data_IF_936268470953
#
_entry.id   IF_936268470953
#
_cell.length_a   1.000
_cell.length_b   1.000
_cell.length_c   1.000
_cell.angle_alpha   90.00
_cell.angle_beta   90.00
_cell.angle_gamma   90.00
#
_symmetry.space_group_name_H-M   'P 1'
#
loop_
_entity.id
_entity.type
_entity.pdbx_description
1 polymer ?
#
# COMPACT_ATOMS: atom_id res chain seq x y z
N UNK A 1 -11.02 -4.95 4.74
CA UNK A 1 -9.93 -3.68 4.94
C UNK A 1 -8.60 -4.11 4.36
N UNK A 2 -7.96 -3.35 4.31
CA UNK A 2 -6.66 -3.51 3.46
C UNK A 2 -5.89 -4.47 4.47
N UNK A 3 -5.97 -4.45 5.91
CA UNK A 3 -5.24 -5.39 6.77
C UNK A 3 -5.65 -7.15 6.72
N UNK A 4 -6.65 -7.49 6.40
CA UNK A 4 -7.42 -8.59 6.08
C UNK A 4 -6.73 -9.16 4.20
N UNK A 5 -6.80 -7.83 3.64
CA UNK A 5 -6.14 -9.02 2.30
C UNK A 5 -4.74 -8.89 2.69
N UNK A 6 -3.93 -8.41 3.47
CA UNK A 6 -2.44 -8.54 3.87
C UNK A 6 -2.19 -10.31 4.38
N UNK A 7 -3.17 -10.30 5.29
CA UNK A 7 -2.97 -11.31 5.89
C UNK A 7 -3.88 -12.80 5.58
N UNK A 8 -3.98 -12.41 4.49
CA UNK A 8 -5.30 -13.77 3.44
C UNK A 8 -3.54 -13.76 2.23
N UNK A 9 -2.88 -13.16 2.79
CA UNK A 9 -1.26 -13.10 1.49
C UNK A 9 -1.88 -13.04 0.03
N UNK A 10 -3.25 -12.09 -0.29
CA UNK A 10 -3.67 -11.41 -1.43
C UNK A 10 -2.77 -10.51 -2.02
N UNK A 11 -2.09 -9.71 -1.30
CA UNK A 11 -1.80 -8.59 -1.48
C UNK A 11 -0.15 -8.51 -2.25
N UNK A 12 0.00 -7.64 -3.06
CA UNK A 12 1.62 -7.55 -3.74
C UNK A 12 2.02 -6.57 -3.17
N UNK A 13 1.44 -5.20 -3.46
CA UNK A 13 1.46 -3.78 -3.06
C UNK A 13 0.72 -3.43 -2.12
N UNK A 14 1.15 -2.62 -0.71
CA UNK A 14 0.62 -2.09 -0.17
C UNK A 14 1.29 -0.15 0.02
N UNK A 15 0.79 0.47 -0.55
CA UNK A 15 0.21 2.30 -0.65
C UNK A 15 0.23 2.99 0.62
N UNK A 16 0.63 3.08 1.43
CA UNK A 16 0.28 4.20 2.51
C UNK A 16 0.84 5.48 2.65
N UNK A 17 -0.15 6.48 3.14
CA UNK A 17 0.08 7.68 2.37
C UNK A 17 1.46 8.28 3.51
N UNK A 18 2.57 9.14 3.08
CA UNK A 18 3.43 9.52 3.63
C UNK A 18 2.97 10.53 4.81
N UNK A 19 2.04 11.08 4.81
CA UNK A 19 1.10 11.94 5.47
C UNK A 19 0.18 11.01 6.71
N UNK A 20 0.50 10.23 6.40
CA UNK A 20 -0.91 9.47 7.55
C UNK A 20 -0.20 9.29 8.57
N UNK A 21 -0.87 9.15 10.13
CA UNK A 21 0.06 9.42 11.53
C UNK A 21 0.73 8.20 11.53
N UNK A 22 1.81 8.64 12.57
CA UNK A 22 2.76 7.31 12.56
C UNK A 22 2.67 6.35 13.05
N UNK A 23 1.52 5.97 13.85
CA UNK A 23 0.78 4.83 14.46
C UNK A 23 0.21 4.05 13.33
N UNK A 24 -0.55 4.43 12.03
CA UNK A 24 -0.53 3.51 11.21
C UNK A 24 0.39 3.52 10.47
N UNK A 25 1.62 4.21 10.16
CA UNK A 25 2.49 3.88 9.48
C UNK A 25 3.00 2.59 9.78
N UNK A 26 3.60 2.72 11.22
CA UNK A 26 4.51 1.52 11.46
C UNK A 26 3.51 0.33 11.87
N UNK A 27 2.14 0.50 11.74
CA UNK A 27 1.16 -1.03 11.95
C UNK A 27 1.07 -1.25 10.81
N UNK A 28 1.23 -0.82 9.59
CA UNK A 28 1.14 -0.97 7.78
C UNK A 28 2.55 -1.57 8.05
N UNK A 29 3.69 -0.80 8.18
CA UNK A 29 4.83 -1.52 8.00
C UNK A 29 5.33 -2.87 8.43
N UNK A 30 5.13 -3.03 9.91
CA UNK A 30 5.42 -4.15 10.57
C UNK A 30 4.42 -5.14 10.15
N UNK A 31 3.70 -5.15 9.74
CA UNK A 31 2.04 -5.91 8.96
C UNK A 31 2.64 -6.84 7.54
N UNK A 32 3.50 -5.57 6.88
CA UNK A 32 3.92 -5.71 5.72
C UNK A 32 5.02 -6.51 5.98
N UNK A 33 5.82 -6.25 6.62
CA UNK A 33 6.94 -6.81 6.81
C UNK A 33 6.71 -8.45 7.19
N UNK A 34 5.94 -8.37 8.04
CA UNK A 34 5.59 -9.31 9.00
C UNK A 34 4.86 -10.86 7.62
N UNK A 35 4.61 -10.12 6.78
CA UNK A 35 3.69 -10.96 5.25
C UNK A 35 4.54 -11.12 4.19
N UNK A 36 5.60 -10.29 4.37
CA UNK A 36 6.79 -10.32 3.12
C UNK A 36 5.84 -9.84 1.75
N UNK A 37 4.80 -8.64 2.33
CA UNK A 37 4.60 -7.97 1.33
C UNK A 37 5.21 -6.86 0.97
N UNK A 38 5.53 -6.05 0.04
CA UNK A 38 5.87 -4.68 -0.15
C UNK A 38 5.18 -3.43 -0.03
N UNK A 39 5.62 -2.52 0.86
CA UNK A 39 5.21 -1.61 1.16
C UNK A 39 6.20 -0.86 0.71
N UNK A 40 4.85 0.72 0.12
CA UNK A 40 5.57 2.34 -0.83
C UNK A 40 5.02 2.96 0.17
N UNK A 41 5.59 4.52 0.81
CA UNK A 41 4.93 5.65 1.35
C UNK A 41 5.71 7.25 0.19
N UNK A 42 5.66 6.60 -1.04
CA UNK A 42 6.53 7.32 -2.02
C UNK A 42 4.74 8.79 -2.20
N UNK A 43 3.78 8.76 -1.82
CA UNK A 43 2.62 9.43 -2.16
C UNK A 43 1.88 9.91 -1.03
N UNK A 44 1.29 11.21 -1.30
CA UNK A 44 0.77 11.87 -0.13
C UNK A 44 -0.99 11.06 -0.34
N UNK A 45 -1.95 11.68 0.69
CA UNK A 45 -3.42 10.72 1.12
C UNK A 45 -4.13 11.89 0.16
N UNK A 46 -3.82 12.83 -0.78
CA UNK A 46 -3.95 13.43 -2.04
C UNK A 46 -4.07 12.99 -3.08
N UNK A 47 -2.57 12.64 -3.58
CA UNK A 47 -2.39 12.14 -4.50
C UNK A 47 -2.60 10.26 -4.67
N UNK A 48 -2.54 9.82 -3.59
CA UNK A 48 -3.32 8.44 -3.97
C UNK A 48 -4.95 8.77 -3.81
N UNK A 49 -5.52 9.80 -3.15
CA UNK A 49 -6.96 9.76 -3.43
C UNK A 49 -7.40 10.17 -4.94
N UNK A 50 -7.03 10.94 -5.55
CA UNK A 50 -6.56 12.06 -6.60
C UNK A 50 -6.59 10.53 -7.52
N UNK A 51 -5.34 9.65 -7.67
CA UNK A 51 -5.45 8.60 -8.66
C UNK A 51 -6.16 7.55 -8.53
N UNK A 52 -7.07 7.33 -7.68
CA UNK A 52 -8.02 6.53 -7.79
C UNK A 52 -9.98 6.86 -7.23
N UNK A 53 -9.93 8.34 -7.74
CA UNK A 53 -10.75 9.11 -7.15
C UNK A 53 -11.43 8.67 -6.42
N UNK A 54 -10.83 8.56 -5.34
CA UNK A 54 -11.61 8.21 -4.03
C UNK A 54 -10.81 8.49 -2.73
N UNK A 55 -11.69 9.37 -1.86
CA UNK A 55 -10.64 9.70 -0.62
C UNK A 55 -10.18 8.22 0.27
N UNK A 56 -8.57 7.79 0.00
CA UNK A 56 -8.08 6.49 0.63
C UNK A 56 -6.34 7.43 0.87
N UNK A 57 -6.52 6.98 2.20
CA UNK A 57 -4.84 7.33 2.57
C UNK A 57 -4.07 6.08 2.85
N UNK A 58 -4.51 4.75 2.75
CA UNK A 58 -4.24 3.11 2.23
C UNK A 58 -4.78 2.47 1.31
N UNK A 59 -4.09 2.13 0.50
CA UNK A 59 -4.23 0.94 -0.52
C UNK A 59 -3.91 -0.30 -0.89
N UNK A 60 -4.31 -1.24 -0.86
CA UNK A 60 -3.78 -2.42 -1.12
C UNK A 60 -3.98 -3.07 -2.58
N UNK A 61 -2.87 -3.40 -3.56
CA UNK A 61 -2.88 -4.08 -5.16
C UNK A 61 -3.29 -5.57 -4.68
N UNK A 62 -4.83 -6.35 -4.91
CA UNK A 62 -4.57 -7.28 -4.55
C UNK A 62 -4.55 -8.00 -6.40
N UNK A 63 -4.28 -7.57 -6.87
CA UNK A 63 -3.88 -7.75 -8.77
C UNK A 63 -2.31 -8.49 -8.58
N UNK A 64 -2.04 -9.55 -9.23
CA UNK A 64 -0.53 -9.78 -9.16
C UNK A 64 -0.15 -8.50 -10.66
N UNK A 65 -0.69 -8.72 -11.53
CA UNK A 65 -0.16 -8.14 -12.47
C UNK A 65 0.38 -7.05 -12.75
N UNK A 66 -0.71 -5.96 -11.96
CA UNK A 66 -0.43 -4.30 -11.58
C UNK A 66 0.23 -4.33 -10.59
N UNK A 67 -0.14 -5.43 -9.51
CA UNK A 67 1.19 -5.24 -8.58
C UNK A 67 2.55 -5.44 -8.61
N UNK A 68 3.30 -5.99 -9.57
CA UNK A 68 4.45 -6.27 -10.33
C UNK A 68 4.71 -4.92 -11.13
N UNK A 69 3.75 -4.60 -11.85
CA UNK A 69 3.98 -4.00 -13.12
C UNK A 69 4.19 -2.08 -12.07
N UNK A 70 3.60 -1.59 -11.31
CA UNK A 70 3.87 -0.82 -10.11
C UNK A 70 4.98 -0.76 -9.07
N UNK A 71 5.59 -2.27 -9.03
CA UNK A 71 6.37 -2.17 -7.64
C UNK A 71 7.86 -1.93 -9.06
N UNK A 72 7.94 -2.45 -10.23
CA UNK A 72 8.77 -2.18 -11.28
C UNK A 72 9.23 -0.36 -11.44
N UNK A 73 7.87 0.20 -11.85
CA UNK A 73 7.53 1.38 -12.07
C UNK A 73 8.52 2.40 -10.72
N UNK A 74 7.89 1.60 -9.62
CA UNK A 74 8.49 2.59 -8.25
C UNK A 74 9.72 2.17 -8.26
N UNK A 75 10.85 1.17 -8.46
CA UNK A 75 12.23 0.89 -8.51
C UNK A 75 12.84 1.50 -9.43
N UNK A 76 12.43 2.45 -10.74
CA UNK A 76 12.79 3.20 -11.49
C UNK A 76 13.17 4.32 -10.87
#
# INVERSE_FOLDING_TARGET
MVLKQVRAQKVTVVFVASDCAENTRKRFNDKCRSYNVSLSQAFNELELSNAIGQKRSVIAVTDRGFGRKMLELLST
#
